data_IF_002755031621
#
_entry.id   IF_002755031621
#
_cell.length_a   1.000
_cell.length_b   1.000
_cell.length_c   1.000
_cell.angle_alpha   90.00
_cell.angle_beta   90.00
_cell.angle_gamma   90.00
#
_symmetry.space_group_name_H-M   'P 1'
#
loop_
_entity.id
_entity.type
_entity.pdbx_description
1 polymer ?
#
# COMPACT_ATOMS: atom_id res chain seq x y z
N UNK A 1 -1.11 1.33 -8.39
CA UNK A 1 -0.95 0.11 -8.37
C UNK A 1 0.61 -0.46 -8.81
N UNK A 2 1.23 -0.06 -9.94
CA UNK A 2 2.55 -0.23 -10.58
C UNK A 2 3.22 0.11 -9.32
N UNK A 3 3.33 1.71 -8.78
CA UNK A 3 3.91 2.40 -7.47
C UNK A 3 4.39 2.02 -6.73
N UNK A 4 3.23 0.73 -6.11
CA UNK A 4 2.95 -0.36 -4.76
C UNK A 4 3.68 -1.08 -5.25
N UNK A 5 3.68 -1.71 -6.04
CA UNK A 5 4.42 -3.06 -6.11
C UNK A 5 6.15 -2.81 -6.41
N UNK A 6 6.60 -1.98 -7.46
CA UNK A 6 7.87 -1.91 -7.93
C UNK A 6 8.39 -0.94 -6.76
N UNK A 7 7.71 0.30 -5.87
CA UNK A 7 8.61 0.90 -5.36
C UNK A 7 8.21 0.82 -4.13
N UNK A 8 7.13 0.90 -3.21
CA UNK A 8 6.68 0.87 -1.99
C UNK A 8 7.13 -0.38 -1.40
N UNK A 9 6.69 -1.63 -2.02
CA UNK A 9 6.93 -3.10 -1.69
C UNK A 9 8.56 -3.24 -1.11
N UNK A 10 9.45 -2.96 -2.39
CA UNK A 10 10.93 -3.35 -2.01
C UNK A 10 11.41 -2.58 -1.09
N UNK A 11 11.10 -1.24 -1.06
CA UNK A 11 11.43 -0.18 -0.25
C UNK A 11 11.33 -0.68 1.35
N UNK A 12 9.83 -1.20 1.67
CA UNK A 12 9.28 -1.24 3.03
C UNK A 12 9.86 -2.55 3.50
N UNK A 13 9.87 -3.49 3.03
CA UNK A 13 9.79 -5.02 3.43
C UNK A 13 10.64 -5.04 3.45
N UNK A 14 12.37 -4.99 3.28
CA UNK A 14 13.64 -4.83 4.05
C UNK A 14 12.94 -4.51 5.61
N UNK A 15 13.13 -3.46 5.93
CA UNK A 15 12.64 -3.01 7.45
C UNK A 15 11.60 -3.36 8.13
N UNK A 16 9.89 -4.04 7.62
CA UNK A 16 9.18 -4.50 8.42
C UNK A 16 8.84 -5.98 8.49
N UNK A 17 9.18 -6.67 7.79
CA UNK A 17 9.81 -8.23 7.96
C UNK A 17 8.62 -8.87 7.84
N UNK A 18 8.12 -9.53 8.74
CA UNK A 18 6.81 -10.34 8.28
C UNK A 18 5.50 -9.48 9.27
N UNK A 19 6.24 -8.24 9.33
CA UNK A 19 4.90 -7.11 10.07
C UNK A 19 4.21 -6.25 9.41
N UNK A 20 2.71 -5.88 9.46
CA UNK A 20 2.32 -5.21 8.04
C UNK A 20 2.57 -3.73 8.24
N UNK A 21 2.14 -3.14 7.23
CA UNK A 21 2.96 -1.90 6.87
C UNK A 21 2.27 -1.05 6.49
N UNK A 22 2.38 0.18 6.55
CA UNK A 22 1.31 1.47 6.45
C UNK A 22 1.94 2.54 5.23
N UNK A 23 0.65 2.68 4.51
CA UNK A 23 1.06 3.73 3.57
C UNK A 23 -0.42 4.29 3.93
N UNK A 24 0.17 6.00 3.76
CA UNK A 24 -0.65 7.43 4.31
C UNK A 24 -0.65 7.70 2.97
N UNK A 25 -2.05 8.03 2.37
CA UNK A 25 -1.92 8.72 1.40
C UNK A 25 -2.85 9.87 1.33
N UNK A 26 -2.56 10.93 0.50
CA UNK A 26 -3.16 12.55 1.09
C UNK A 26 -4.45 12.57 -0.21
N UNK A 27 -5.47 12.74 0.29
CA UNK A 27 -7.06 13.17 -0.74
C UNK A 27 -7.87 12.47 -1.77
N UNK A 28 -6.72 12.23 -2.61
CA UNK A 28 -7.25 11.36 -4.05
C UNK A 28 -7.23 10.05 -3.97
N UNK A 29 -8.68 9.39 -3.39
CA UNK A 29 -8.58 8.11 -3.77
C UNK A 29 -8.95 7.90 -5.20
N UNK A 30 -9.22 8.49 -6.13
CA UNK A 30 -9.75 8.07 -7.18
C UNK A 30 -8.89 6.66 -8.04
N UNK A 31 -8.20 6.77 -7.58
CA UNK A 31 -7.14 5.35 -8.24
C UNK A 31 -7.43 4.16 -7.31
N UNK A 32 -8.18 4.18 -5.94
CA UNK A 32 -8.93 3.32 -5.69
C UNK A 32 -9.61 2.36 -6.32
N UNK A 33 -9.91 1.31 -6.76
CA UNK A 33 -10.57 0.03 -6.71
C UNK A 33 -10.55 -0.88 -6.65
N UNK A 34 -11.25 -2.27 -6.96
CA UNK A 34 -11.34 -3.65 -5.84
C UNK A 34 -9.90 -3.92 -6.48
N UNK A 35 -9.38 -4.24 -7.18
CA UNK A 35 -7.97 -4.83 -7.44
C UNK A 35 -6.62 -4.00 -6.41
N UNK A 36 -6.90 -2.92 -6.53
CA UNK A 36 -5.71 -1.82 -5.48
C UNK A 36 -6.17 -2.46 -4.15
N UNK A 37 -7.58 -2.31 -3.47
CA UNK A 37 -7.70 -3.31 -2.25
C UNK A 37 -7.14 -4.83 -2.22
N UNK A 38 -7.31 -5.51 -2.86
CA UNK A 38 -7.04 -6.78 -3.16
C UNK A 38 -5.32 -7.08 -2.87
N UNK A 39 -4.89 -5.78 -3.56
CA UNK A 39 -3.13 -5.89 -3.50
C UNK A 39 -2.52 -5.15 -2.35
N UNK A 40 -3.30 -4.63 -1.75
CA UNK A 40 -2.75 -4.21 -0.26
C UNK A 40 -2.86 -5.34 0.52
N UNK A 41 -4.13 -6.34 0.79
CA UNK A 41 -4.30 -6.86 1.80
C UNK A 41 -3.09 -7.91 1.38
N UNK A 42 -3.21 -8.36 0.19
CA UNK A 42 -1.97 -9.51 -0.25
C UNK A 42 -0.36 -9.17 0.09
N UNK A 43 -0.22 -7.86 0.07
CA UNK A 43 0.82 -7.36 0.34
C UNK A 43 1.18 -7.15 1.71
N UNK A 44 -0.21 -7.34 2.37
CA UNK A 44 -0.16 -7.17 3.96
C UNK A 44 0.30 -5.25 4.55
N UNK A 45 -0.62 -4.48 3.63
CA UNK A 45 -0.35 -3.30 3.85
C UNK A 45 -1.25 -2.68 3.75
N UNK A 46 -1.68 -1.47 5.33
CA UNK A 46 -2.67 -0.92 6.17
C UNK A 46 -2.49 0.14 5.29
N UNK A 47 -3.71 0.55 4.64
CA UNK A 47 -3.64 1.86 3.97
C UNK A 47 -4.47 2.71 5.11
N UNK A 48 -4.32 4.41 4.82
CA UNK A 48 -4.65 5.48 5.82
C UNK A 48 -4.86 6.40 4.93
N UNK A 49 -6.01 6.92 4.39
CA UNK A 49 -6.43 8.03 3.98
C UNK A 49 -6.44 9.40 4.31
N UNK A 50 -5.80 10.31 4.15
CA UNK A 50 -5.73 11.51 4.93
C UNK A 50 -6.79 12.49 4.21
N UNK A 51 -7.65 13.56 5.01
CA UNK A 51 -8.75 14.01 4.29
C UNK A 51 -8.36 15.25 3.77
#
# INVERSE_FOLDING_TARGET
>A
LVYLIQVFNPATRTKAGYRRRLLIMDRYSSHINIEFIRTYNWLKILLLILP
#
